data_IF_432453118412
#
_entry.id   IF_432453118412
#
_cell.length_a   1.000
_cell.length_b   1.000
_cell.length_c   1.000
_cell.angle_alpha   90.00
_cell.angle_beta   90.00
_cell.angle_gamma   90.00
#
_symmetry.space_group_name_H-M   'P 1'
#
loop_
_entity.id
_entity.type
_entity.pdbx_description
1 polymer ?
#
# COMPACT_ATOMS: atom_id res chain seq x y z
N UNK A 1 -59.86 -33.92 44.61
CA UNK A 1 -59.62 -34.40 46.00
C UNK A 1 -57.71 -34.73 45.58
N UNK A 2 -57.32 -33.50 45.93
CA UNK A 2 -56.39 -33.14 47.11
C UNK A 2 -55.03 -33.42 46.93
N UNK A 3 -53.64 -32.70 46.89
CA UNK A 3 -53.78 -31.51 47.68
C UNK A 3 -52.25 -30.34 47.27
N UNK A 4 -52.77 -29.75 47.39
CA UNK A 4 -51.48 -28.71 48.15
C UNK A 4 -49.79 -28.85 47.76
N UNK A 5 -49.41 -27.97 47.39
CA UNK A 5 -47.68 -27.20 47.75
C UNK A 5 -47.75 -25.98 47.66
N UNK A 6 -48.43 -24.91 48.63
CA UNK A 6 -47.89 -23.98 48.60
C UNK A 6 -46.17 -23.34 48.97
N UNK A 7 -45.93 -22.32 47.66
CA UNK A 7 -45.40 -21.35 48.67
C UNK A 7 -43.53 -21.65 48.94
N UNK A 8 -42.45 -21.27 47.81
CA UNK A 8 -41.35 -20.31 48.24
C UNK A 8 -41.43 -18.96 47.39
N UNK A 9 -41.70 -18.17 48.41
CA UNK A 9 -40.56 -16.76 48.35
C UNK A 9 -39.35 -17.35 47.79
N UNK A 10 -38.75 -15.92 46.27
CA UNK A 10 -39.32 -14.80 46.85
C UNK A 10 -37.51 -14.70 47.17
N UNK A 11 -37.05 -13.30 46.10
CA UNK A 11 -35.58 -12.82 45.91
C UNK A 11 -35.09 -13.04 44.35
N UNK A 12 -34.99 -11.96 43.89
CA UNK A 12 -34.94 -10.38 44.79
C UNK A 12 -32.95 -9.55 43.69
N UNK A 13 -32.69 -9.33 43.04
CA UNK A 13 -31.89 -8.76 42.74
C UNK A 13 -31.11 -8.44 41.16
N UNK A 14 -30.44 -7.57 40.57
CA UNK A 14 -29.84 -7.75 39.69
C UNK A 14 -29.79 -5.99 38.93
N UNK A 15 -30.32 -5.18 38.98
CA UNK A 15 -30.18 -4.04 38.35
C UNK A 15 -28.66 -3.07 39.15
N UNK A 16 -27.81 -2.55 38.88
CA UNK A 16 -27.89 -1.95 37.42
C UNK A 16 -26.88 -0.57 37.65
N UNK A 17 -25.53 -0.54 36.95
CA UNK A 17 -25.23 1.11 36.76
C UNK A 17 -24.37 1.40 37.81
N UNK A 18 -23.11 1.99 37.20
CA UNK A 18 -22.01 2.71 37.84
C UNK A 18 -20.80 2.20 38.13
N UNK A 19 -19.76 2.40 37.03
CA UNK A 19 -19.23 3.69 36.29
C UNK A 19 -18.42 4.28 37.31
N UNK A 20 -17.09 4.01 37.29
CA UNK A 20 -16.19 5.16 37.66
C UNK A 20 -14.77 4.86 37.01
N UNK A 21 -14.15 5.66 36.05
CA UNK A 21 -13.06 5.53 35.65
C UNK A 21 -11.79 6.29 36.54
N UNK A 22 -10.86 6.20 36.51
CA UNK A 22 -9.47 7.05 36.68
C UNK A 22 -8.90 6.78 38.31
N UNK A 23 -7.59 6.44 37.97
CA UNK A 23 -6.93 6.09 39.28
C UNK A 23 -5.56 5.56 38.58
N UNK A 24 -4.28 7.03 37.96
CA UNK A 24 -2.99 5.88 37.76
C UNK A 24 -2.40 5.64 38.56
N UNK A 25 -1.51 4.54 38.46
CA UNK A 25 -0.05 4.39 39.43
C UNK A 25 0.50 4.09 38.46
N UNK A 26 1.65 4.65 37.76
CA UNK A 26 3.04 4.72 38.69
C UNK A 26 3.61 3.19 38.64
N UNK A 27 4.94 3.05 38.35
CA UNK A 27 6.05 3.82 38.01
C UNK A 27 7.51 3.07 38.08
N UNK A 28 8.59 3.12 37.42
CA UNK A 28 9.83 2.24 37.84
C UNK A 28 9.91 0.85 36.41
N UNK A 29 10.99 0.97 35.97
CA UNK A 29 12.37 1.19 36.00
C UNK A 29 13.30 -0.56 36.01
N UNK A 30 13.93 -0.27 35.28
CA UNK A 30 14.47 -1.84 34.64
C UNK A 30 15.19 -1.81 33.60
N UNK A 31 16.16 -1.16 33.66
CA UNK A 31 16.88 -1.48 32.14
C UNK A 31 17.94 -2.20 32.49
N UNK A 32 17.88 -3.76 32.33
CA UNK A 32 19.29 -4.62 32.26
C UNK A 32 20.01 -5.01 31.04
N UNK A 33 20.95 -4.58 31.29
CA UNK A 33 21.56 -4.98 29.95
C UNK A 33 22.93 -5.81 30.08
N UNK A 34 23.22 -6.75 29.24
CA UNK A 34 24.23 -7.23 28.89
C UNK A 34 24.88 -9.03 29.45
N UNK A 35 24.85 -9.68 28.49
CA UNK A 35 25.51 -11.12 28.26
C UNK A 35 25.50 -11.96 26.82
N UNK A 36 26.21 -11.90 25.96
CA UNK A 36 26.99 -12.05 25.84
C UNK A 36 27.92 -13.07 25.20
N UNK A 37 28.99 -12.96 24.10
CA UNK A 37 29.24 -14.08 23.74
C UNK A 37 28.21 -15.02 22.23
N UNK A 38 29.04 -15.20 21.04
CA UNK A 38 28.70 -16.58 20.21
C UNK A 38 28.92 -15.79 18.55
N UNK A 39 29.98 -15.71 18.62
CA UNK A 39 30.30 -15.78 16.66
C UNK A 39 29.98 -17.20 16.38
N UNK A 40 28.99 -17.41 15.20
CA UNK A 40 29.56 -18.62 14.33
C UNK A 40 28.64 -18.19 13.25
N UNK A 41 28.91 -17.74 12.03
CA UNK A 41 28.53 -18.61 10.67
C UNK A 41 26.82 -18.48 10.54
N UNK A 42 26.09 -17.51 9.62
CA UNK A 42 25.46 -18.05 8.11
C UNK A 42 25.11 -17.17 7.68
N UNK A 43 25.21 -16.61 6.70
CA UNK A 43 23.82 -15.80 5.11
C UNK A 43 23.68 -14.56 6.10
N UNK A 44 23.66 -13.17 5.09
CA UNK A 44 23.34 -12.57 5.37
C UNK A 44 21.33 -12.37 5.12
N UNK A 45 20.64 -11.93 6.27
CA UNK A 45 19.41 -11.73 6.40
C UNK A 45 19.11 -10.17 6.73
N UNK A 46 17.85 -9.79 6.40
CA UNK A 46 17.26 -8.36 5.44
C UNK A 46 16.69 -7.33 6.33
N UNK A 47 16.62 -8.29 7.41
CA UNK A 47 15.92 -6.81 8.45
C UNK A 47 16.88 -6.37 9.79
N UNK A 48 17.19 -5.17 9.67
CA UNK A 48 16.96 -4.58 10.55
C UNK A 48 17.71 -2.86 10.57
N UNK A 49 17.15 -2.10 10.28
CA UNK A 49 17.09 -0.66 9.59
C UNK A 49 16.29 0.35 9.94
N UNK A 50 14.98 0.31 11.27
CA UNK A 50 14.43 1.64 11.00
C UNK A 50 14.83 2.47 12.38
N UNK A 51 14.67 3.27 12.23
CA UNK A 51 14.99 4.54 13.04
C UNK A 51 16.13 5.39 12.84
N UNK A 52 15.78 6.94 12.18
CA UNK A 52 16.71 7.90 11.83
C UNK A 52 16.03 9.45 12.02
N UNK A 53 15.18 9.82 12.52
CA UNK A 53 15.08 11.40 13.45
C UNK A 53 14.83 12.05 12.13
N UNK A 54 13.78 12.69 11.66
CA UNK A 54 13.11 13.93 11.02
C UNK A 54 11.92 14.29 10.94
N UNK A 55 11.65 15.16 12.20
CA UNK A 55 9.88 15.62 12.35
C UNK A 55 9.23 16.22 11.24
N UNK A 56 8.17 15.48 10.52
CA UNK A 56 7.48 16.71 10.05
C UNK A 56 5.95 16.36 10.42
N UNK A 57 5.38 17.57 11.23
CA UNK A 57 4.02 16.89 11.83
C UNK A 57 2.95 17.06 10.58
N UNK A 58 2.92 16.51 10.14
CA UNK A 58 1.59 16.09 9.06
C UNK A 58 0.71 14.79 9.86
N UNK A 59 -0.34 15.48 10.25
CA UNK A 59 -1.63 14.80 10.30
C UNK A 59 -2.02 14.27 9.00
N UNK A 60 -1.73 12.62 8.99
CA UNK A 60 -2.26 11.31 8.13
C UNK A 60 -2.49 10.83 8.97
N UNK A 61 -4.23 11.07 9.56
CA UNK A 61 -5.17 9.86 9.98
C UNK A 61 -5.53 8.92 9.03
N UNK A 62 -4.65 8.11 8.65
CA UNK A 62 -5.25 6.89 7.83
C UNK A 62 -4.22 5.50 7.97
N UNK A 63 -5.20 5.16 8.92
CA UNK A 63 -4.30 3.62 9.18
C UNK A 63 -4.33 2.61 7.89
N UNK A 64 -3.31 1.92 7.62
CA UNK A 64 -3.13 0.08 7.30
C UNK A 64 -1.57 0.37 6.71
N UNK A 65 -0.95 -0.98 7.37
CA UNK A 65 -0.37 -1.48 6.65
C UNK A 65 -0.72 -2.23 5.80
N UNK A 66 -1.43 -1.41 4.69
CA UNK A 66 -1.59 -1.36 3.42
C UNK A 66 -0.55 -1.92 2.56
N UNK A 67 -0.56 -2.76 1.69
CA UNK A 67 0.49 -3.48 1.20
C UNK A 67 1.80 -2.54 0.66
N UNK A 68 2.62 -2.80 0.34
CA UNK A 68 3.79 -1.39 -0.39
C UNK A 68 2.84 -1.53 -2.23
N UNK A 69 2.62 -2.80 -2.20
CA UNK A 69 1.88 -2.43 -3.48
C UNK A 69 0.32 -1.46 -3.62
N UNK A 70 -0.76 -1.43 -3.34
CA UNK A 70 -1.23 -0.63 -2.96
C UNK A 70 -0.83 0.47 -2.61
N UNK A 71 0.10 1.31 -2.17
CA UNK A 71 0.85 2.29 -2.03
C UNK A 71 1.43 2.92 -3.46
N UNK A 72 1.95 1.68 -3.95
CA UNK A 72 2.73 2.14 -5.13
C UNK A 72 1.75 2.27 -6.21
N UNK A 73 0.18 2.15 -6.65
CA UNK A 73 0.05 1.99 -7.74
C UNK A 73 -1.06 3.68 -7.35
N UNK A 74 -1.56 3.51 -5.78
CA UNK A 74 -2.22 5.16 -5.37
C UNK A 74 -1.29 5.72 -5.87
N UNK A 75 0.15 6.03 -5.77
CA UNK A 75 0.96 6.99 -5.94
C UNK A 75 1.21 7.04 -7.93
N UNK A 76 1.00 6.58 -8.38
CA UNK A 76 0.69 6.45 -10.29
C UNK A 76 -0.35 6.78 -10.09
N UNK A 77 -1.45 6.19 -9.91
CA UNK A 77 -3.09 6.70 -10.36
C UNK A 77 -3.05 8.20 -9.08
N UNK A 78 -2.47 8.75 -8.57
CA UNK A 78 -2.59 10.23 -8.19
C UNK A 78 -1.64 11.26 -8.89
N UNK A 79 -0.37 10.50 -9.83
CA UNK A 79 0.50 11.55 -10.08
C UNK A 79 1.63 11.87 -9.34
N UNK A 80 1.98 11.42 -8.33
CA UNK A 80 2.82 11.51 -7.01
C UNK A 80 4.01 10.70 -7.40
N UNK A 81 4.92 11.11 -8.16
CA UNK A 81 6.58 11.02 -8.66
C UNK A 81 7.14 10.37 -7.65
N UNK A 82 6.68 11.74 -6.61
CA UNK A 82 7.94 11.67 -5.08
C UNK A 82 7.93 10.00 -4.41
N UNK A 83 6.28 9.99 -3.74
CA UNK A 83 6.01 8.78 -3.21
C UNK A 83 6.22 7.23 -4.22
N UNK A 84 5.89 7.50 -5.03
CA UNK A 84 6.40 6.34 -6.38
C UNK A 84 8.11 6.08 -6.35
N UNK A 85 8.80 7.30 -6.32
CA UNK A 85 10.27 7.47 -6.53
C UNK A 85 10.60 6.78 -5.29
N UNK A 86 10.34 7.42 -4.15
CA UNK A 86 10.38 6.58 -2.70
C UNK A 86 10.13 5.38 -2.19
N UNK A 87 8.76 4.60 -3.01
CA UNK A 87 8.41 3.39 -2.48
C UNK A 87 9.80 2.65 -3.59
N UNK A 88 9.99 2.90 -4.79
CA UNK A 88 10.76 2.33 -5.95
C UNK A 88 11.98 2.07 -5.21
N UNK A 89 12.79 3.39 -4.34
CA UNK A 89 14.02 3.46 -3.86
C UNK A 89 13.47 2.38 -2.59
N UNK A 90 13.07 2.02 -1.76
CA UNK A 90 12.36 1.27 -0.45
C UNK A 90 12.45 0.02 -1.07
N UNK A 91 12.82 -0.31 -2.41
CA UNK A 91 12.80 -1.90 -2.77
C UNK A 91 11.78 -2.44 -3.66
N UNK A 92 10.75 -1.70 -4.03
CA UNK A 92 8.93 -1.95 -4.41
C UNK A 92 9.83 -2.72 -5.94
N UNK A 93 8.85 -3.52 -6.58
CA UNK A 93 9.06 -4.11 -8.13
C UNK A 93 8.18 -2.87 -8.91
N UNK A 94 9.42 -2.67 -9.96
CA UNK A 94 9.13 -1.37 -10.85
C UNK A 94 7.63 -2.31 -11.86
N UNK A 95 8.07 -3.50 -12.11
CA UNK A 95 6.94 -4.27 -12.89
C UNK A 95 5.85 -4.80 -12.06
N UNK A 96 5.26 -4.59 -10.90
CA UNK A 96 4.64 -4.76 -9.87
C UNK A 96 3.04 -4.87 -10.84
N UNK A 97 1.87 -5.46 -10.56
CA UNK A 97 1.18 -5.60 -11.38
C UNK A 97 -0.10 -5.61 -10.16
N UNK A 98 -1.37 -5.08 -10.79
CA UNK A 98 -1.99 -4.40 -10.30
C UNK A 98 -3.21 -6.26 -9.69
N UNK A 99 -3.40 -5.99 -8.67
CA UNK A 99 -4.31 -7.32 -8.53
C UNK A 99 -5.64 -7.36 -9.07
N UNK A 100 -6.51 -6.34 -9.27
CA UNK A 100 -7.83 -6.84 -9.74
C UNK A 100 -7.34 -6.57 -11.51
N UNK A 101 -6.53 -6.05 -12.41
CA UNK A 101 -6.81 -6.19 -13.20
C UNK A 101 -5.43 -6.84 -14.25
N UNK A 102 -4.27 -6.78 -13.55
CA UNK A 102 -2.80 -7.43 -14.09
C UNK A 102 -2.03 -6.27 -14.25
N UNK A 103 -2.82 -5.33 -14.59
CA UNK A 103 -2.07 -3.85 -15.28
C UNK A 103 -0.45 -3.62 -14.67
N UNK A 104 0.39 -3.61 -15.22
CA UNK A 104 1.56 -3.38 -14.55
C UNK A 104 1.57 -1.72 -13.98
N UNK A 105 2.21 -1.34 -13.25
CA UNK A 105 2.43 -0.18 -13.37
C UNK A 105 3.02 1.01 -14.68
N UNK A 106 3.47 0.34 -15.43
CA UNK A 106 3.47 1.17 -16.79
C UNK A 106 2.55 1.46 -17.37
N UNK A 107 1.80 0.52 -17.58
CA UNK A 107 0.06 0.12 -17.90
C UNK A 107 -0.67 1.07 -17.70
N UNK A 108 -0.15 1.40 -15.91
CA UNK A 108 -1.51 1.95 -15.10
C UNK A 108 -1.12 3.57 -15.42
N UNK A 109 0.27 3.84 -15.34
CA UNK A 109 0.90 5.01 -15.46
C UNK A 109 0.48 5.84 -17.02
N UNK A 110 0.28 4.63 -18.01
CA UNK A 110 -0.28 5.14 -19.39
C UNK A 110 -1.85 5.60 -19.24
N UNK A 111 -2.88 4.83 -18.39
CA UNK A 111 -3.89 4.96 -17.90
C UNK A 111 -4.18 6.25 -17.45
N UNK A 112 -3.36 6.91 -16.49
CA UNK A 112 -3.49 7.84 -16.31
C UNK A 112 -3.10 9.42 -16.87
N UNK A 113 -2.31 9.06 -18.01
CA UNK A 113 -2.15 9.96 -19.28
C UNK A 113 -0.65 10.70 -18.68
N UNK A 114 -0.32 10.82 -17.95
CA UNK A 114 0.78 11.13 -17.41
C UNK A 114 2.49 10.74 -18.08
N UNK A 115 2.73 11.42 -19.08
CA UNK A 115 4.08 11.16 -19.82
C UNK A 115 5.63 10.57 -18.71
N UNK A 116 5.23 12.22 -18.07
CA UNK A 116 6.81 11.62 -17.11
C UNK A 116 6.40 10.86 -15.97
N UNK A 117 5.64 10.12 -15.50
CA UNK A 117 5.22 9.03 -14.97
C UNK A 117 6.20 7.61 -15.62
N UNK A 118 5.80 7.71 -16.96
CA UNK A 118 6.09 6.84 -18.09
C UNK A 118 7.37 6.65 -18.28
N UNK A 119 7.80 7.96 -18.82
CA UNK A 119 9.48 8.35 -18.84
C UNK A 119 10.50 7.37 -17.29
N UNK A 120 9.71 7.77 -16.12
CA UNK A 120 10.24 7.59 -15.17
C UNK A 120 10.57 5.90 -15.02
N UNK A 121 9.34 5.16 -14.87
CA UNK A 121 9.46 4.10 -15.02
C UNK A 121 10.52 2.94 -15.88
N UNK A 122 10.12 3.44 -17.36
CA UNK A 122 10.65 3.10 -18.12
C UNK A 122 12.43 2.90 -17.90
N UNK A 123 12.59 4.61 -17.12
CA UNK A 123 13.86 5.10 -16.76
C UNK A 123 14.47 3.97 -15.75
N UNK A 124 13.46 3.74 -15.11
CA UNK A 124 13.32 2.13 -13.86
C UNK A 124 13.55 0.88 -14.37
N UNK A 125 13.38 0.52 -15.69
CA UNK A 125 13.86 -0.99 -16.57
C UNK A 125 12.25 -1.42 -16.07
N UNK A 126 11.50 -0.62 -16.31
CA UNK A 126 9.56 -1.09 -16.30
C UNK A 126 9.80 -2.12 -18.01
N UNK A 127 9.44 -3.51 -17.47
CA UNK A 127 9.28 -4.39 -18.72
C UNK A 127 7.82 -3.49 -19.43
N UNK A 128 8.49 -2.91 -20.65
CA UNK A 128 7.16 -2.67 -21.84
C UNK A 128 6.26 -4.15 -22.30
N UNK A 129 6.94 -4.82 -22.95
CA UNK A 129 6.05 -6.23 -23.11
C UNK A 129 5.45 -6.96 -21.99
N UNK A 130 5.47 -6.74 -20.29
CA UNK A 130 4.95 -7.57 -19.67
C UNK A 130 2.84 -7.14 -20.30
N UNK A 131 2.07 -8.40 -19.92
CA UNK A 131 0.94 -8.32 -20.50
C UNK A 131 -0.08 -8.14 -19.29
N UNK A 132 -0.76 -7.79 -18.76
CA UNK A 132 -1.76 -7.40 -18.04
C UNK A 132 -3.18 -8.80 -18.16
N UNK A 133 -3.86 -9.12 -17.80
CA UNK A 133 -5.11 -10.15 -17.51
C UNK A 133 -5.72 -10.30 -19.07
N UNK A 134 -6.16 -9.01 -19.46
CA UNK A 134 -6.55 -9.05 -20.72
C UNK A 134 -5.03 -9.55 -22.25
N UNK A 135 -4.43 -9.62 -21.42
CA UNK A 135 -3.15 -9.94 -22.71
C UNK A 135 -2.93 -9.01 -23.33
N UNK A 136 -3.06 -7.83 -22.87
CA UNK A 136 -2.65 -6.20 -23.56
C UNK A 136 -1.32 -5.97 -23.07
N UNK A 137 0.05 -5.60 -24.16
CA UNK A 137 1.00 -5.29 -23.58
C UNK A 137 0.90 -3.15 -23.00
N UNK A 138 1.87 -2.98 -23.03
CA UNK A 138 2.17 -1.38 -22.18
C UNK A 138 1.36 -0.62 -23.77
N UNK A 139 1.75 -1.26 -25.07
CA UNK A 139 1.85 -0.85 -26.12
C UNK A 139 0.59 -0.43 -26.68
N UNK A 140 -0.34 -1.73 -26.57
CA UNK A 140 -1.61 -1.75 -26.88
C UNK A 140 -2.80 -1.08 -25.89
N UNK A 141 -2.13 -1.08 -24.42
CA UNK A 141 -3.09 -0.31 -23.15
C UNK A 141 -2.66 1.16 -23.99
N UNK A 142 -1.83 2.16 -24.46
CA UNK A 142 -1.58 3.03 -25.41
C UNK A 142 -2.19 3.56 -26.50
N UNK A 143 -1.93 2.37 -27.17
CA UNK A 143 -3.10 2.81 -28.30
C UNK A 143 -5.06 2.93 -27.81
N UNK A 144 -5.60 1.38 -27.36
CA UNK A 144 -6.69 1.73 -26.54
C UNK A 144 -7.21 2.91 -26.29
N UNK A 145 -6.10 3.66 -25.10
CA UNK A 145 -6.34 5.42 -24.86
C UNK A 145 -6.21 6.17 -25.81
N UNK A 146 -5.35 6.03 -26.46
CA UNK A 146 -5.26 6.78 -28.10
C UNK A 146 -7.07 6.98 -28.93
N UNK A 147 -7.12 5.86 -29.50
CA UNK A 147 -9.23 5.47 -29.58
C UNK A 147 -9.93 6.11 -28.56
N UNK A 148 -10.00 6.11 -27.25
CA UNK A 148 -10.96 6.26 -26.53
C UNK A 148 -11.12 8.06 -26.27
N UNK A 149 -9.69 8.53 -26.53
CA UNK A 149 -9.11 10.09 -26.20
C UNK A 149 -10.71 11.18 -26.88
N UNK A 150 -11.07 12.00 -25.75
CA UNK A 150 -12.05 13.00 -26.62
C UNK A 150 -11.67 14.12 -27.15
N UNK A 151 -10.62 14.30 -27.16
CA UNK A 151 -10.05 15.39 -27.75
C UNK A 151 -8.29 14.72 -28.20
N UNK A 152 -8.05 15.84 -29.51
CA UNK A 152 -6.82 15.46 -30.24
C UNK A 152 -5.23 15.64 -29.22
N UNK A 153 -5.71 16.52 -28.88
CA UNK A 153 -4.49 16.94 -27.24
C UNK A 153 -4.11 15.74 -26.47
N UNK A 154 -5.17 14.64 -26.20
CA UNK A 154 -5.05 13.53 -25.23
C UNK A 154 -4.76 12.59 -26.61
N UNK A 155 -5.40 12.54 -27.44
CA UNK A 155 -4.60 11.27 -28.47
C UNK A 155 -3.20 11.77 -28.79
N UNK A 156 -2.97 13.38 -29.24
CA UNK A 156 -1.28 13.18 -29.75
C UNK A 156 -0.35 12.38 -28.51
N UNK A 157 -0.79 13.06 -27.62
CA UNK A 157 -0.35 12.89 -25.88
C UNK A 157 0.05 10.80 -26.17
N UNK A 158 -1.03 10.36 -26.01
CA UNK A 158 -0.93 8.82 -25.76
C UNK A 158 -0.14 8.33 -27.35
N UNK A 159 -0.15 8.67 -28.76
CA UNK A 159 0.08 8.54 -29.51
C UNK A 159 2.06 8.88 -29.87
N UNK A 160 2.27 9.80 -28.50
CA UNK A 160 3.70 9.99 -28.28
C UNK A 160 4.43 8.99 -27.34
N UNK A 161 3.14 8.35 -26.39
CA UNK A 161 3.63 7.45 -25.40
C UNK A 161 4.08 6.03 -26.43
N UNK A 162 3.09 5.83 -27.26
CA UNK A 162 3.49 4.50 -28.35
C UNK A 162 4.60 4.56 -28.83
N UNK A 163 4.84 5.59 -29.28
CA UNK A 163 6.35 5.98 -29.91
C UNK A 163 7.91 5.81 -28.62
N UNK A 164 7.11 6.42 -27.74
CA UNK A 164 8.31 6.66 -26.63
C UNK A 164 8.35 4.79 -26.50
N UNK A 165 7.55 4.00 -26.16
CA UNK A 165 7.41 2.83 -25.69
C UNK A 165 8.05 2.00 -26.59
N UNK A 166 8.27 2.16 -28.07
CA UNK A 166 8.78 1.49 -29.31
C UNK A 166 9.91 1.25 -29.32
N UNK A 167 10.48 2.96 -29.18
CA UNK A 167 12.04 3.26 -29.13
C UNK A 167 12.78 1.95 -28.11
N UNK A 168 11.78 1.92 -26.92
CA UNK A 168 12.83 1.41 -25.82
C UNK A 168 12.35 -0.25 -25.68
N UNK A 169 11.62 -1.16 -26.79
CA UNK A 169 11.87 -2.55 -27.38
C UNK A 169 13.55 -3.10 -27.60
#
# INVERSE_FOLDING_TARGET
MDQLLSGLLGGGGGGGGGGENNGQRGGGGGNQQQGGGGMAGLAGDLLGGLLGGGGSGANAQGGGGGDIMSTLFNAVKGGDIGSLLGALAGGADVNAKDSSSGNTLLQMAIMTGITELVKLLLNRGANVNATNEEGKDAVRVAQEQAEQAPDEESKSKYEQMVQLLQEKQ
#
